data_IF_700784797060
#
_entry.id   IF_700784797060
#
_cell.length_a   1.000
_cell.length_b   1.000
_cell.length_c   1.000
_cell.angle_alpha   90.00
_cell.angle_beta   90.00
_cell.angle_gamma   90.00
#
_symmetry.space_group_name_H-M   'P 1'
#
loop_
_entity.id
_entity.type
_entity.pdbx_description
1 polymer ?
#
# COMPACT_ATOMS: atom_id res chain seq x y z
N UNK A 1 -0.24 -2.30 22.94
CA UNK A 1 -1.21 -2.04 22.20
C UNK A 1 -1.32 -0.57 21.92
N UNK A 2 -0.78 0.32 23.18
CA UNK A 2 -0.32 1.68 23.28
C UNK A 2 0.48 2.11 22.72
N UNK A 3 1.43 1.37 22.42
CA UNK A 3 2.77 2.10 22.18
C UNK A 3 2.94 2.47 20.94
N UNK A 4 3.92 3.59 20.49
CA UNK A 4 4.23 4.12 19.13
C UNK A 4 4.79 3.58 18.24
N UNK A 5 4.64 3.88 17.04
CA UNK A 5 5.31 3.73 15.84
C UNK A 5 5.11 4.97 15.23
N UNK A 6 6.70 5.09 14.89
CA UNK A 6 6.80 6.69 13.90
C UNK A 6 6.75 6.26 12.59
N UNK A 7 6.39 6.64 11.67
CA UNK A 7 6.64 6.71 9.95
C UNK A 7 6.95 8.45 9.89
N UNK A 8 8.21 7.91 9.86
CA UNK A 8 8.87 9.75 8.97
C UNK A 8 8.40 9.91 7.70
N UNK A 9 7.50 11.14 7.33
CA UNK A 9 7.63 11.50 5.78
C UNK A 9 8.69 13.03 5.52
N UNK A 10 9.16 12.93 4.39
CA UNK A 10 9.79 13.58 3.85
C UNK A 10 8.97 15.08 3.24
N UNK A 11 8.46 16.09 4.13
CA UNK A 11 7.20 17.37 4.22
C UNK A 11 7.86 17.76 2.64
N UNK A 12 7.65 18.77 1.92
CA UNK A 12 7.45 19.26 0.80
C UNK A 12 8.33 20.58 0.95
N UNK A 13 8.11 21.12 2.44
CA UNK A 13 8.64 22.44 3.06
C UNK A 13 9.37 22.29 4.16
N UNK A 14 9.96 21.50 4.58
CA UNK A 14 10.89 21.38 5.60
C UNK A 14 11.55 19.85 6.34
N UNK A 15 11.90 20.20 7.70
CA UNK A 15 12.17 18.76 8.19
C UNK A 15 10.89 17.75 8.28
N UNK A 16 11.73 16.42 7.99
CA UNK A 16 10.95 15.06 7.82
C UNK A 16 10.19 15.26 9.40
N UNK A 17 8.63 14.25 9.53
CA UNK A 17 7.83 14.74 10.29
C UNK A 17 7.23 13.13 10.42
N UNK A 18 7.52 12.85 12.41
CA UNK A 18 7.13 11.57 12.65
C UNK A 18 6.08 11.53 12.82
N UNK A 19 5.02 10.75 12.32
CA UNK A 19 3.00 10.50 11.99
C UNK A 19 3.37 9.53 13.20
N UNK A 20 2.69 9.56 14.14
CA UNK A 20 2.31 8.88 15.06
C UNK A 20 1.25 7.50 14.98
N UNK A 21 1.67 6.81 14.70
CA UNK A 21 0.80 5.50 15.43
C UNK A 21 0.39 4.70 16.24
N UNK A 22 -0.63 4.79 17.17
CA UNK A 22 -0.49 3.27 18.33
C UNK A 22 -0.55 2.16 16.99
N UNK A 23 -0.15 1.05 17.85
CA UNK A 23 0.15 -0.62 16.74
C UNK A 23 -0.98 -1.17 16.86
N UNK A 24 -2.16 -0.78 17.65
CA UNK A 24 -3.30 -1.54 17.74
C UNK A 24 -4.18 -0.53 15.88
N UNK A 25 -4.19 0.33 15.92
CA UNK A 25 -5.02 1.44 15.37
C UNK A 25 -4.19 1.26 13.61
N UNK A 26 -2.93 1.10 13.96
CA UNK A 26 -2.40 0.74 12.35
C UNK A 26 -2.15 -0.96 12.37
N UNK A 27 -2.52 -2.04 12.75
CA UNK A 27 -3.23 -3.01 12.27
C UNK A 27 -4.71 -2.94 12.04
N UNK A 28 -5.40 -2.14 12.62
CA UNK A 28 -7.06 -2.04 12.45
C UNK A 28 -7.00 -1.19 11.14
N UNK A 29 -6.33 -0.27 10.85
CA UNK A 29 -6.31 0.74 9.92
C UNK A 29 -5.56 -0.38 8.25
N UNK A 30 -5.02 -1.15 8.73
CA UNK A 30 -4.33 -2.22 7.89
C UNK A 30 -5.54 -3.22 6.89
N UNK A 31 -5.92 -3.52 8.42
CA UNK A 31 -7.41 -4.98 8.10
C UNK A 31 -8.36 -3.86 7.15
N UNK A 32 -8.62 -2.72 7.80
CA UNK A 32 -9.89 -2.08 7.26
C UNK A 32 -9.58 -1.90 5.31
N UNK A 33 -8.21 -1.98 5.29
CA UNK A 33 -7.71 -1.89 3.94
C UNK A 33 -7.82 -2.92 3.09
N UNK A 34 -7.24 -3.37 3.63
CA UNK A 34 -7.75 -5.24 3.06
C UNK A 34 -9.25 -5.72 2.98
N UNK A 35 -9.98 -5.06 3.80
CA UNK A 35 -11.56 -5.39 3.27
C UNK A 35 -12.10 -5.21 1.90
N UNK A 36 -11.23 -4.18 1.21
CA UNK A 36 -11.36 -3.38 -0.18
C UNK A 36 -11.23 -5.15 -0.92
N UNK A 37 -10.66 -6.09 -0.82
CA UNK A 37 -10.42 -6.91 -1.31
C UNK A 37 -10.89 -7.93 -1.17
N UNK A 38 -11.62 -8.50 0.04
CA UNK A 38 -12.62 -9.19 0.49
C UNK A 38 -12.98 -8.96 2.34
N UNK A 39 -13.30 -10.14 2.43
CA UNK A 39 -13.39 -10.60 3.87
C UNK A 39 -11.80 -11.08 4.81
N UNK A 40 -11.98 -10.23 6.28
CA UNK A 40 -10.47 -10.23 6.71
C UNK A 40 -10.94 -10.68 8.32
N UNK A 41 -9.94 -11.34 8.64
CA UNK A 41 -9.98 -11.67 10.31
C UNK A 41 -10.56 -10.57 10.90
N UNK A 42 -10.82 -10.32 12.27
CA UNK A 42 -11.28 -9.20 13.00
C UNK A 42 -10.16 -9.59 14.21
N UNK A 43 -10.31 -10.56 15.00
CA UNK A 43 -9.65 -11.17 15.70
C UNK A 43 -8.06 -11.87 15.58
N UNK A 44 -7.33 -12.03 16.60
CA UNK A 44 -6.27 -12.86 16.58
C UNK A 44 -6.44 -14.19 16.47
N UNK A 45 -7.28 -14.72 17.41
CA UNK A 45 -7.95 -16.10 16.84
C UNK A 45 -8.38 -16.57 15.57
N UNK A 46 -9.22 -15.73 14.75
CA UNK A 46 -9.80 -15.57 13.59
C UNK A 46 -8.72 -15.15 12.38
N UNK A 47 -7.30 -15.06 12.89
CA UNK A 47 -6.34 -14.64 12.05
C UNK A 47 -5.54 -16.21 11.92
N UNK A 48 -5.27 -16.49 13.17
CA UNK A 48 -4.23 -17.94 13.32
C UNK A 48 -5.74 -18.62 12.93
N UNK A 49 -7.03 -19.12 13.07
CA UNK A 49 -7.58 -19.85 12.40
C UNK A 49 -7.67 -19.94 10.96
N UNK A 50 -7.60 -19.06 10.52
CA UNK A 50 -6.91 -18.80 9.03
C UNK A 50 -5.97 -19.29 8.28
N UNK A 51 -4.87 -18.80 8.93
CA UNK A 51 -3.68 -19.16 8.69
C UNK A 51 -3.79 -20.87 8.96
N UNK A 52 -4.02 -21.33 9.56
CA UNK A 52 -3.95 -23.28 10.26
C UNK A 52 -4.79 -23.96 9.21
N UNK A 53 -6.15 -22.97 8.59
CA UNK A 53 -6.67 -23.50 7.62
C UNK A 53 -6.25 -23.62 6.20
N UNK A 54 -6.03 -21.90 5.50
CA UNK A 54 -5.41 -21.91 4.31
C UNK A 54 -4.06 -21.84 4.34
N UNK A 55 -3.46 -21.98 4.95
CA UNK A 55 -1.34 -22.14 5.14
C UNK A 55 -0.90 -20.24 5.09
N UNK A 56 0.25 -20.47 5.34
CA UNK A 56 0.97 -18.87 5.61
C UNK A 56 0.66 -18.01 4.52
N UNK A 57 0.48 -17.00 4.98
CA UNK A 57 0.59 -15.92 3.66
C UNK A 57 1.78 -15.83 2.74
N UNK A 58 1.58 -15.11 2.26
CA UNK A 58 2.65 -14.87 0.57
C UNK A 58 3.86 -14.75 0.98
N UNK A 59 5.04 -15.12 0.34
CA UNK A 59 6.30 -14.67 0.19
C UNK A 59 6.39 -12.88 -0.26
N UNK A 60 6.72 -12.12 0.28
CA UNK A 60 6.68 -10.78 -0.07
C UNK A 60 7.46 -10.25 -0.01
N UNK A 61 8.50 -9.88 -1.19
CA UNK A 61 9.04 -8.98 -1.78
C UNK A 61 9.21 -7.43 -1.76
N UNK A 62 9.46 -6.81 -0.50
CA UNK A 62 9.99 -5.44 -0.52
C UNK A 62 10.73 -4.49 -1.19
N UNK A 63 10.61 -4.15 -2.43
CA UNK A 63 11.49 -3.31 -3.62
C UNK A 63 11.62 -2.15 -2.73
N UNK A 64 11.13 -1.24 -2.40
CA UNK A 64 11.13 0.03 -1.91
C UNK A 64 11.84 -0.50 -0.38
N UNK A 65 12.20 0.37 0.08
CA UNK A 65 13.05 0.86 1.80
C UNK A 65 12.27 0.57 2.64
N UNK A 66 12.36 -0.81 3.88
CA UNK A 66 11.62 -0.68 4.79
C UNK A 66 11.15 0.39 5.25
N UNK A 67 12.23 1.44 5.73
CA UNK A 67 11.74 2.59 6.15
C UNK A 67 10.88 3.56 5.67
N UNK A 68 10.68 2.88 4.13
CA UNK A 68 9.51 4.18 3.28
C UNK A 68 7.78 3.29 3.74
N UNK A 69 7.03 4.11 3.85
CA UNK A 69 5.68 3.36 4.44
C UNK A 69 5.18 2.26 3.66
N UNK A 70 5.39 2.32 2.59
CA UNK A 70 4.55 1.37 1.46
C UNK A 70 5.42 -0.49 1.70
N UNK A 71 6.98 -0.22 1.97
CA UNK A 71 7.72 -0.94 2.11
C UNK A 71 7.23 -1.64 3.89
N UNK A 72 7.11 -0.98 4.67
CA UNK A 72 7.14 -1.42 6.36
C UNK A 72 5.55 -1.54 6.35
N UNK A 73 4.95 -1.10 6.00
CA UNK A 73 3.24 -1.58 5.61
C UNK A 73 3.15 -2.75 5.48
N UNK A 74 3.15 -3.06 4.06
CA UNK A 74 3.42 -4.08 2.91
C UNK A 74 4.08 -5.23 4.13
N UNK A 75 5.51 -5.27 4.53
CA UNK A 75 5.91 -6.35 5.02
C UNK A 75 5.29 -6.72 6.32
N UNK A 76 4.83 -5.95 7.40
CA UNK A 76 4.04 -5.92 8.32
C UNK A 76 2.93 -7.33 8.39
N UNK A 77 2.32 -6.38 7.42
CA UNK A 77 1.19 -6.86 6.40
C UNK A 77 1.36 -8.44 6.19
N UNK A 78 2.72 -8.77 5.57
CA UNK A 78 3.19 -9.98 5.01
C UNK A 78 3.47 -10.97 6.02
N UNK A 79 4.12 -10.15 7.03
CA UNK A 79 3.70 -10.95 8.73
C UNK A 79 2.79 -10.99 9.72
N UNK A 80 1.89 -10.22 9.24
CA UNK A 80 -0.06 -10.74 10.22
C UNK A 80 -0.16 -11.89 9.26
N UNK A 81 -0.17 -11.99 8.03
CA UNK A 81 -1.12 -13.36 7.62
C UNK A 81 0.06 -14.22 7.44
N UNK A 82 0.82 -15.05 8.80
CA UNK A 82 1.88 -15.78 8.40
C UNK A 82 2.72 -15.89 7.44
N UNK A 83 2.94 -14.99 6.39
CA UNK A 83 3.94 -15.26 5.13
C UNK A 83 5.04 -14.85 5.63
N UNK A 84 6.10 -14.61 4.87
CA UNK A 84 7.66 -14.21 4.76
C UNK A 84 7.63 -12.84 3.96
N UNK A 85 9.05 -12.40 4.40
CA UNK A 85 9.65 -11.03 4.14
C UNK A 85 11.07 -11.64 3.06
N UNK A 86 11.42 -11.43 1.85
CA UNK A 86 12.15 -11.27 1.15
C UNK A 86 12.90 -9.76 0.81
N UNK A 87 13.79 -9.61 1.41
CA UNK A 87 14.56 -8.13 1.21
C UNK A 87 15.45 -8.57 0.18
N UNK A 88 15.89 -7.42 -0.65
CA UNK A 88 16.93 -7.29 -1.54
C UNK A 88 18.20 -6.98 -0.51
N UNK A 89 19.01 -7.63 -1.44
CA UNK A 89 20.46 -7.19 -0.40
C UNK A 89 21.83 -5.97 -1.35
N UNK A 90 21.46 -5.48 -2.20
CA UNK A 90 22.44 -4.33 -3.29
C UNK A 90 21.98 -3.10 -2.11
N UNK A 91 22.69 -2.07 -1.98
CA UNK A 91 22.68 -1.20 -1.70
C UNK A 91 22.10 -0.22 -2.50
N UNK A 92 21.73 -0.28 -3.49
CA UNK A 92 20.37 0.41 -4.36
C UNK A 92 19.41 -0.42 -4.91
N UNK A 93 18.19 -0.07 -5.38
CA UNK A 93 17.58 -1.02 -6.38
C UNK A 93 18.53 -1.05 -7.85
N UNK A 94 18.42 -2.89 -8.22
CA UNK A 94 18.67 -3.74 -9.15
C UNK A 94 17.24 -4.34 -9.67
N UNK A 95 17.16 -4.13 -11.21
CA UNK A 95 15.69 -5.10 -11.14
C UNK A 95 16.49 -6.24 -12.15
N UNK A 96 17.38 -6.77 -11.84
CA UNK A 96 18.24 -7.67 -12.53
C UNK A 96 18.14 -8.91 -11.13
N UNK A 97 18.55 -8.16 -9.94
CA UNK A 97 18.58 -8.67 -8.76
C UNK A 97 17.03 -9.01 -7.96
N UNK A 98 16.05 -8.01 -7.79
CA UNK A 98 14.89 -8.61 -8.10
C UNK A 98 14.03 -9.70 -8.79
N UNK A 99 14.52 -9.81 -9.87
CA UNK A 99 13.98 -11.12 -10.95
C UNK A 99 14.39 -12.37 -10.15
N UNK A 100 16.10 -12.58 -10.32
CA UNK A 100 16.53 -13.45 -9.76
C UNK A 100 16.19 -13.78 -8.20
N UNK A 101 16.03 -12.55 -7.66
CA UNK A 101 15.38 -12.90 -6.19
C UNK A 101 14.09 -13.82 -5.66
N UNK A 102 12.72 -13.21 -7.02
CA UNK A 102 11.41 -13.23 -7.63
C UNK A 102 12.16 -15.47 -7.72
N UNK A 103 12.84 -15.58 -8.36
CA UNK A 103 12.57 -17.06 -8.96
C UNK A 103 13.33 -18.11 -7.81
N UNK A 104 14.58 -17.39 -7.58
CA UNK A 104 15.25 -17.87 -6.45
C UNK A 104 14.36 -18.63 -4.83
N UNK A 105 13.72 -17.31 -4.60
CA UNK A 105 12.92 -17.47 -3.68
C UNK A 105 11.51 -17.68 -3.45
N UNK A 106 10.94 -18.04 -4.87
CA UNK A 106 9.68 -18.29 -5.38
C UNK A 106 8.83 -17.12 -5.06
N UNK A 107 9.09 -15.83 -4.79
CA UNK A 107 8.50 -14.84 -4.54
C UNK A 107 6.64 -14.69 -5.56
N UNK A 108 5.77 -14.32 -4.50
CA UNK A 108 4.57 -14.67 -4.68
C UNK A 108 3.94 -12.90 -4.50
N UNK A 109 4.55 -12.19 -3.46
CA UNK A 109 3.99 -10.67 -3.96
C UNK A 109 5.35 -9.47 -4.06
N UNK A 110 5.28 -8.33 -4.50
CA UNK A 110 6.42 -7.12 -4.62
C UNK A 110 5.64 -6.21 -4.32
N UNK A 111 6.11 -5.20 -3.42
CA UNK A 111 5.88 -4.16 -2.63
C UNK A 111 6.74 -3.24 -3.37
N UNK A 112 6.60 -1.86 -4.32
CA UNK A 112 6.78 -0.61 -5.03
C UNK A 112 6.67 0.37 -4.88
N UNK A 113 7.30 2.08 -5.46
CA UNK A 113 6.19 3.03 -5.04
C UNK A 113 6.63 3.79 -6.98
N UNK A 114 5.73 2.95 -7.49
CA UNK A 114 5.59 3.44 -8.55
C UNK A 114 6.54 3.06 -9.83
N UNK A 115 6.67 4.41 -10.58
CA UNK A 115 7.92 3.93 -12.16
C UNK A 115 8.51 3.83 -11.80
N UNK A 116 9.19 4.85 -10.66
CA UNK A 116 10.58 4.64 -10.49
C UNK A 116 11.15 3.06 -9.83
N UNK A 117 10.47 2.26 -9.91
CA UNK A 117 10.11 0.72 -9.65
C UNK A 117 10.25 0.14 -10.90
N UNK A 118 9.13 0.52 -11.22
CA UNK A 118 8.24 -0.13 -12.19
C UNK A 118 8.68 -0.34 -13.87
N UNK A 119 9.58 0.43 -14.00
CA UNK A 119 9.79 1.28 -15.27
C UNK A 119 11.29 0.29 -15.32
N UNK A 120 12.24 0.01 -14.46
CA UNK A 120 13.77 -0.65 -14.75
C UNK A 120 12.91 -2.23 -14.36
N UNK A 121 12.34 -2.51 -13.72
CA UNK A 121 11.48 -3.86 -13.76
C UNK A 121 10.83 -4.33 -15.15
N UNK A 122 10.11 -3.94 -15.67
CA UNK A 122 9.72 -3.93 -17.15
C UNK A 122 10.86 -3.80 -17.87
N UNK A 123 11.67 -3.07 -18.01
CA UNK A 123 13.07 -3.58 -19.35
C UNK A 123 13.86 -4.22 -19.09
N UNK A 124 14.22 -4.59 -17.82
CA UNK A 124 14.61 -5.90 -17.72
C UNK A 124 14.28 -7.51 -18.19
N UNK A 125 12.66 -7.24 -17.87
CA UNK A 125 12.03 -8.21 -18.44
C UNK A 125 12.15 -8.16 -20.27
N UNK A 126 12.06 -6.95 -20.57
CA UNK A 126 11.98 -6.70 -21.97
C UNK A 126 13.60 -7.18 -22.67
N UNK A 127 14.37 -6.55 -22.53
CA UNK A 127 16.01 -6.89 -22.26
C UNK A 127 16.00 -8.42 -22.27
N UNK A 128 15.57 -9.46 -21.13
CA UNK A 128 16.07 -10.48 -21.20
C UNK A 128 14.63 -11.20 -21.42
N UNK A 129 13.86 -11.33 -22.34
CA UNK A 129 12.59 -12.28 -22.47
C UNK A 129 13.05 -13.68 -21.98
N UNK A 130 11.80 -14.42 -21.29
CA UNK A 130 12.31 -15.65 -20.77
C UNK A 130 13.21 -15.99 -20.07
N UNK A 131 14.68 -14.98 -19.16
CA UNK A 131 15.43 -15.24 -18.62
C UNK A 131 15.36 -15.78 -17.33
N UNK A 132 14.06 -15.51 -16.55
CA UNK A 132 13.34 -15.55 -15.25
C UNK A 132 12.35 -16.31 -15.33
N UNK A 133 11.94 -16.98 -14.47
CA UNK A 133 10.41 -18.01 -14.08
C UNK A 133 9.45 -16.76 -13.30
N UNK A 134 8.79 -16.44 -13.54
CA UNK A 134 7.73 -15.72 -12.66
C UNK A 134 6.56 -16.22 -12.49
N UNK A 135 6.21 -17.60 -12.62
CA UNK A 135 5.05 -18.01 -11.88
C UNK A 135 4.70 -18.17 -10.55
N UNK A 136 5.46 -17.61 -9.61
CA UNK A 136 5.27 -17.79 -8.41
C UNK A 136 4.16 -16.41 -8.04
N UNK A 137 5.06 -15.13 -8.60
CA UNK A 137 4.57 -13.90 -8.51
C UNK A 137 3.13 -13.30 -9.35
N UNK A 138 2.31 -13.32 -7.81
CA UNK A 138 0.68 -13.07 -8.13
C UNK A 138 0.12 -11.96 -8.07
N UNK A 139 1.17 -10.76 -7.55
CA UNK A 139 0.42 -9.23 -7.26
C UNK A 139 1.94 -8.45 -7.24
N UNK A 140 1.86 -7.22 -7.59
CA UNK A 140 2.33 -6.37 -7.59
C UNK A 140 1.72 -5.28 -6.21
N UNK A 141 1.88 -4.95 -5.55
CA UNK A 141 1.28 -3.52 -5.02
C UNK A 141 2.17 -2.28 -5.33
N UNK A 142 1.49 -1.32 -5.83
CA UNK A 142 2.19 0.02 -5.58
C UNK A 142 1.42 1.40 -4.79
N UNK A 143 2.31 2.09 -4.00
CA UNK A 143 1.39 3.21 -3.32
C UNK A 143 2.53 4.06 -3.37
N UNK A 144 2.50 5.73 -2.69
CA UNK A 144 2.95 6.74 -2.56
C UNK A 144 3.24 7.72 -4.10
N UNK A 145 3.21 7.31 -5.18
CA UNK A 145 3.47 7.92 -6.61
C UNK A 145 2.60 7.03 -7.73
N UNK A 146 1.86 7.95 -8.40
CA UNK A 146 1.25 7.32 -9.69
C UNK A 146 2.29 6.01 -10.82
N UNK A 147 1.63 5.06 -10.55
CA UNK A 147 2.00 3.83 -11.87
C UNK A 147 0.87 4.03 -12.96
N UNK A 148 1.82 3.94 -13.72
CA UNK A 148 1.28 4.63 -15.36
C UNK A 148 0.88 3.19 -16.35
N UNK A 149 -0.25 3.75 -17.06
CA UNK A 149 -1.13 2.67 -17.27
C UNK A 149 -0.26 1.77 -18.51
N UNK A 150 0.91 2.24 -19.10
CA UNK A 150 1.90 1.54 -19.77
C UNK A 150 2.54 0.29 -19.58
N UNK A 151 3.06 1.16 -18.35
CA UNK A 151 3.83 0.00 -17.60
C UNK A 151 3.40 -0.84 -17.06
N UNK A 152 1.92 -0.77 -16.33
CA UNK A 152 1.26 -1.78 -15.73
C UNK A 152 1.05 -2.84 -17.31
N UNK A 153 0.15 -2.11 -18.20
CA UNK A 153 -0.09 -3.42 -19.76
C UNK A 153 1.42 -4.31 -19.87
N UNK A 154 1.98 -3.58 -19.90
CA UNK A 154 3.86 -3.85 -20.17
C UNK A 154 4.44 -5.47 -19.19
N UNK A 155 3.70 -4.84 -17.92
CA UNK A 155 4.12 -6.66 -16.85
C UNK A 155 3.16 -6.79 -16.89
N UNK A 156 1.88 -7.15 -17.42
CA UNK A 156 0.85 -7.96 -17.65
C UNK A 156 0.87 -8.75 -18.39
N UNK A 157 1.98 -8.02 -19.88
CA UNK A 157 2.03 -8.82 -20.83
C UNK A 157 3.05 -10.17 -20.76
N UNK A 158 4.00 -9.81 -19.65
CA UNK A 158 5.58 -10.45 -19.27
C UNK A 158 4.64 -11.55 -18.52
N UNK A 159 3.96 -10.99 -17.35
CA UNK A 159 2.96 -11.94 -16.11
C UNK A 159 2.10 -12.34 -16.37
N UNK A 160 1.33 -12.71 -17.21
CA UNK A 160 -0.28 -12.83 -18.06
C UNK A 160 -0.94 -12.89 -16.39
N UNK A 161 -0.45 -13.73 -15.35
CA UNK A 161 -1.09 -13.88 -14.16
C UNK A 161 -1.28 -12.73 -13.02
N UNK A 162 -1.06 -12.26 -13.51
CA UNK A 162 -0.40 -10.69 -12.17
C UNK A 162 -1.64 -10.27 -12.13
N UNK A 163 -2.05 -9.47 -10.94
CA UNK A 163 -3.08 -8.58 -10.60
C UNK A 163 -1.33 -7.61 -10.05
N UNK A 164 -1.92 -6.52 -10.43
CA UNK A 164 -1.53 -5.06 -10.35
C UNK A 164 -2.24 -4.19 -9.24
N UNK A 165 -1.99 -3.48 -8.18
CA UNK A 165 -2.39 -2.84 -6.85
C UNK A 165 -2.35 -1.45 -7.12
N UNK A 166 -1.93 -0.60 -7.51
CA UNK A 166 -2.25 0.55 -6.84
C UNK A 166 -3.09 1.21 -5.73
N UNK A 167 -2.36 1.12 -4.70
CA UNK A 167 -2.85 1.93 -3.44
C UNK A 167 -2.88 3.37 -2.84
N UNK A 168 -4.30 3.70 -2.77
CA UNK A 168 -3.75 4.96 -2.37
C UNK A 168 -3.66 5.44 -0.88
N UNK A 169 -3.16 5.95 -0.51
CA UNK A 169 -2.81 6.29 0.65
C UNK A 169 -1.69 7.45 1.15
N UNK A 170 -1.86 7.64 2.58
CA UNK A 170 -0.66 8.38 2.56
C UNK A 170 -0.21 8.00 4.60
N UNK A 171 1.01 8.61 5.24
CA UNK A 171 1.46 7.93 6.12
C UNK A 171 0.63 8.14 7.22
N UNK A 172 -0.13 9.29 7.08
CA UNK A 172 -1.60 10.05 8.01
C UNK A 172 -2.42 9.43 7.59
N UNK A 173 -2.76 8.09 6.61
CA UNK A 173 -3.72 7.80 6.64
C UNK A 173 -3.61 6.02 5.55
N UNK A 174 -3.78 5.44 5.88
CA UNK A 174 -4.13 3.82 5.14
C UNK A 174 -5.55 3.68 4.72
N UNK A 175 -5.00 3.43 2.88
CA UNK A 175 -6.65 2.68 2.25
C UNK A 175 -7.54 3.75 2.17
N UNK A 176 -7.32 5.06 1.39
CA UNK A 176 -8.21 5.81 1.05
C UNK A 176 -8.75 5.34 -0.01
N UNK A 177 -7.77 4.22 -0.68
CA UNK A 177 -8.70 4.00 -2.22
C UNK A 177 -7.46 2.56 -3.02
N UNK A 178 -8.07 2.09 -3.75
CA UNK A 178 -8.04 0.79 -4.22
C UNK A 178 -7.89 0.74 -5.67
N UNK A 179 -7.45 0.47 -6.68
CA UNK A 179 -7.39 0.22 -7.99
C UNK A 179 -6.47 -0.84 -8.60
N UNK A 180 -7.51 -1.95 -8.95
CA UNK A 180 -6.78 -3.22 -10.07
C UNK A 180 -6.94 -3.01 -11.24
N UNK A 181 -5.31 -3.78 -11.91
CA UNK A 181 -5.54 -4.02 -12.64
C UNK A 181 -4.87 -5.22 -13.09
N UNK A 182 -5.56 -5.87 -14.42
CA UNK A 182 -4.86 -7.48 -15.11
C UNK A 182 -4.78 -7.32 -16.38
N UNK A 183 -4.21 -8.47 -16.73
CA UNK A 183 -4.15 -8.80 -17.96
C UNK A 183 -5.37 -8.78 -18.87
N UNK A 184 -6.61 -8.99 -18.24
CA UNK A 184 -8.25 -8.66 -18.49
C UNK A 184 -8.17 -7.28 -18.71
N UNK A 185 -7.65 -6.14 -18.06
CA UNK A 185 -8.10 -4.88 -17.96
C UNK A 185 -8.05 -4.76 -16.40
N UNK A 186 -8.67 -3.94 -16.54
CA UNK A 186 -8.51 -2.86 -14.88
C UNK A 186 -9.27 -1.27 -15.22
N UNK A 187 -9.29 -0.92 -13.96
CA UNK A 187 -9.36 0.70 -13.77
C UNK A 187 -8.80 1.56 -14.43
N UNK A 188 -9.37 2.47 -14.33
CA UNK A 188 -8.04 4.03 -15.43
C UNK A 188 -7.37 4.19 -14.33
N UNK A 189 -5.70 4.93 -14.59
CA UNK A 189 -5.46 5.30 -14.15
C UNK A 189 -5.57 6.70 -13.09
N UNK A 190 -5.05 6.65 -12.22
CA UNK A 190 -5.71 7.39 -11.32
C UNK A 190 -7.53 7.73 -10.75
N UNK A 191 -7.84 6.34 -10.76
CA UNK A 191 -9.17 6.57 -10.45
C UNK A 191 -9.05 4.83 -9.48
N UNK A 192 -9.85 5.60 -8.44
CA UNK A 192 -9.60 5.00 -6.93
C UNK A 192 -10.86 4.21 -6.29
N UNK A 193 -11.17 2.85 -6.02
CA UNK A 193 -12.57 2.45 -5.39
C UNK A 193 -12.24 3.21 -3.58
N UNK A 194 -12.83 3.65 -3.39
CA UNK A 194 -12.74 4.63 -2.01
C UNK A 194 -13.44 3.20 -1.00
N UNK A 195 -12.98 3.18 0.25
CA UNK A 195 -12.91 2.60 1.38
C UNK A 195 -14.44 3.39 1.89
N UNK A 196 -14.83 2.40 2.65
CA UNK A 196 -16.18 3.03 4.11
C UNK A 196 -15.84 3.46 4.78
N UNK A 197 -14.60 3.82 5.22
CA UNK A 197 -14.05 5.05 6.26
C UNK A 197 -13.12 6.02 5.39
N UNK A 198 -13.70 6.37 4.82
CA UNK A 198 -13.50 7.71 3.57
C UNK A 198 -14.51 8.07 3.24
N UNK A 199 -14.64 9.32 3.51
CA UNK A 199 -15.45 10.66 2.70
C UNK A 199 -14.59 11.72 2.46
N UNK A 200 -15.01 12.62 1.15
CA UNK A 200 -14.74 13.67 0.48
C UNK A 200 -15.29 14.70 1.35
N UNK A 201 -14.94 15.88 1.47
CA UNK A 201 -15.03 17.24 2.13
C UNK A 201 -14.96 18.47 1.31
N UNK A 202 -15.75 19.22 1.05
CA UNK A 202 -15.11 20.82 0.78
C UNK A 202 -14.61 21.71 1.10
N UNK A 203 -14.06 22.74 0.94
CA UNK A 203 -13.46 23.61 2.58
C UNK A 203 -14.38 24.48 3.05
N UNK A 204 -15.35 24.18 3.12
CA UNK A 204 -16.29 24.31 4.64
C UNK A 204 -16.59 23.51 5.13
N UNK A 205 -15.91 22.03 4.94
CA UNK A 205 -15.98 20.81 5.68
C UNK A 205 -17.42 20.41 5.18
N UNK A 206 -18.05 20.45 4.41
CA UNK A 206 -19.28 19.91 4.07
C UNK A 206 -19.11 18.68 3.28
N UNK A 207 -19.53 17.81 3.75
CA UNK A 207 -19.42 16.36 2.97
C UNK A 207 -19.93 16.81 1.02
N UNK A 208 -19.00 16.47 0.67
CA UNK A 208 -19.11 16.28 -0.98
C UNK A 208 -20.14 14.42 -1.62
N UNK A 209 -20.94 14.60 -2.23
CA UNK A 209 -21.84 13.84 -2.91
C UNK A 209 -21.02 13.04 -3.51
N UNK A 210 -21.04 11.55 -3.96
CA UNK A 210 -20.32 11.12 -4.82
C UNK A 210 -20.80 10.99 -6.29
N UNK A 211 -20.37 11.52 -7.15
CA UNK A 211 -20.30 11.94 -8.57
C UNK A 211 -21.04 13.60 -8.99
N UNK A 212 -20.92 14.26 -8.03
CA UNK A 212 -21.40 15.93 -7.83
C UNK A 212 -20.54 16.40 -8.90
N UNK A 213 -19.46 15.63 -8.98
CA UNK A 213 -18.09 16.91 -10.23
C UNK A 213 -17.60 17.93 -9.28
N UNK A 214 -18.10 18.05 -7.66
CA UNK A 214 -17.31 19.11 -6.68
C UNK A 214 -16.15 18.37 -6.15
N UNK A 215 -14.88 19.30 -6.35
CA UNK A 215 -13.56 18.38 -6.04
C UNK A 215 -13.73 18.92 -4.11
N UNK A 216 -12.39 17.83 -3.96
CA UNK A 216 -12.65 17.83 -2.26
C UNK A 216 -11.65 17.47 -1.68
N UNK A 217 -11.50 17.35 -0.66
CA UNK A 217 -10.20 16.40 0.00
C UNK A 217 -10.77 15.30 0.82
N UNK A 218 -9.73 13.90 0.38
CA UNK A 218 -10.24 13.02 0.74
C UNK A 218 -9.97 12.73 2.57
N UNK A 219 -10.57 12.27 3.07
CA UNK A 219 -10.39 12.06 4.82
C UNK A 219 -11.03 10.86 5.27
N UNK A 220 -10.19 10.47 5.97
CA UNK A 220 -9.99 8.64 6.66
C UNK A 220 -10.41 9.18 8.12
N UNK A 221 -11.69 8.32 8.50
CA UNK A 221 -12.03 8.13 10.13
C UNK A 221 -11.73 6.71 10.80
N UNK A 222 -12.14 6.48 11.76
CA UNK A 222 -11.52 5.12 12.62
C UNK A 222 -10.39 5.12 13.11
N UNK A 223 -9.83 4.10 12.59
CA UNK A 223 -7.96 4.17 13.34
C UNK A 223 -6.98 4.56 12.56
N UNK A 224 -6.59 5.74 12.53
CA UNK A 224 -6.29 6.81 12.30
C UNK A 224 -4.77 7.84 13.16
N UNK A 225 -3.57 8.35 13.04
CA UNK A 225 -2.78 8.79 13.73
C UNK A 225 -3.03 9.36 14.63
N UNK A 226 -2.51 9.62 15.73
CA UNK A 226 -2.20 9.87 17.03
C UNK A 226 -2.30 11.75 16.58
N UNK A 227 -0.97 12.01 15.81
CA UNK A 227 -0.69 13.29 15.31
C UNK A 227 0.51 13.12 15.02
N UNK A 228 1.32 14.19 14.64
CA UNK A 228 2.58 14.41 14.51
C UNK A 228 3.60 14.51 15.72
N UNK A 229 4.64 13.81 15.90
CA UNK A 229 5.43 14.04 16.72
C UNK A 229 6.01 15.52 16.95
N UNK A 230 5.85 16.25 18.30
CA UNK A 230 6.10 17.57 18.77
C UNK A 230 5.76 18.60 17.86
N UNK A 231 4.79 18.31 17.39
CA UNK A 231 3.85 19.04 16.28
C UNK A 231 2.59 19.27 16.22
N UNK A 232 1.82 20.01 17.66
CA UNK A 232 0.54 19.73 17.85
C UNK A 232 -0.33 20.35 17.12
N UNK A 233 -0.02 21.82 16.75
CA UNK A 233 -0.69 23.08 15.94
C UNK A 233 -0.57 22.15 14.43
N UNK A 234 0.65 21.49 13.90
CA UNK A 234 0.34 20.90 12.28
C UNK A 234 -0.95 19.69 12.60
N UNK A 235 -0.60 19.58 13.86
CA UNK A 235 -1.50 17.67 14.19
C UNK A 235 -3.24 18.35 14.28
N UNK A 236 -3.60 19.43 14.51
CA UNK A 236 -4.82 19.82 14.73
C UNK A 236 -5.08 20.05 13.30
N UNK A 237 -4.30 20.94 12.28
CA UNK A 237 -4.82 21.12 11.48
C UNK A 237 -5.12 19.89 10.40
N UNK A 238 -4.18 18.82 10.51
CA UNK A 238 -4.54 17.18 10.04
C UNK A 238 -5.48 16.58 10.15
N UNK A 239 -5.26 16.45 11.42
CA UNK A 239 -6.42 15.39 12.19
C UNK A 239 -7.65 16.13 12.37
N UNK A 240 -8.83 16.58 12.02
CA UNK A 240 -9.90 17.17 11.88
C UNK A 240 -11.01 16.67 12.47
N UNK A 241 -12.15 17.19 13.40
CA UNK A 241 -13.30 16.72 13.98
C UNK A 241 -14.05 16.68 13.14
N UNK A 242 -14.96 16.62 12.51
CA UNK A 242 -15.89 17.20 11.59
C UNK A 242 -16.96 16.21 11.79
N UNK A 243 -18.24 17.59 12.39
CA UNK A 243 -19.43 16.76 12.88
C UNK A 243 -19.16 15.50 14.09
N UNK A 244 -18.33 15.76 15.35
CA UNK A 244 -18.00 15.03 16.23
C UNK A 244 -17.23 13.65 16.05
N UNK A 245 -16.81 13.43 14.76
CA UNK A 245 -16.22 12.51 14.34
C UNK A 245 -14.60 13.18 13.82
N UNK A 246 -13.28 12.37 14.35
CA UNK A 246 -11.88 12.58 13.97
C UNK A 246 -11.37 12.04 12.60
N UNK A 247 -11.13 13.11 11.81
CA UNK A 247 -10.50 12.37 10.71
C UNK A 247 -9.28 12.94 10.11
#
# INVERSE_FOLDING_TARGET
PDDLLFIYTGGTTGMPKGVMWRHDDMRKAQLDAQKLLGSVPQTLEENVALIEKEGPGRRTLSACPLMHGTGFITAIGALMSGGAIVPLTAPSFEASELWDTVEKHQVESIAIVGDAFAKPMLRALEENAGRWDTRSLVSIISSGVMWSKEIKAGLCKHIPQIVLMDSFGASEGLGFGLSVTTAQGGTNTAKFGIGEFCDVFDENDQKVEPGSGVPGFIARKGAIPVGYYKDPEKSAKTFRTIDGVRY
#
